data_IF_033689572054
#
_entry.id   IF_033689572054
#
_cell.length_a   1.000
_cell.length_b   1.000
_cell.length_c   1.000
_cell.angle_alpha   90.00
_cell.angle_beta   90.00
_cell.angle_gamma   90.00
#
_symmetry.space_group_name_H-M   'P 1'
#
loop_
_entity.id
_entity.type
_entity.pdbx_description
1 polymer ?
#
# COMPACT_ATOMS: atom_id res chain seq x y z
N UNK A 1 -1.86 -35.30 18.59
CA UNK A 1 -0.81 -34.02 17.46
C UNK A 1 -2.05 -33.77 16.49
N UNK A 2 -2.39 -32.17 16.54
CA UNK A 2 -2.80 -31.39 15.72
C UNK A 2 -1.96 -31.46 14.08
N UNK A 3 -2.26 -31.35 13.09
CA UNK A 3 -1.47 -31.30 12.17
C UNK A 3 -1.73 -29.84 11.54
N UNK A 4 -0.27 -29.40 11.64
CA UNK A 4 -0.43 -27.67 11.31
C UNK A 4 -0.67 -27.65 9.65
N UNK A 5 -1.63 -27.25 9.57
CA UNK A 5 -2.38 -27.40 8.67
C UNK A 5 -2.60 -25.80 8.30
N UNK A 6 -1.52 -25.12 8.72
CA UNK A 6 -2.11 -23.77 8.51
C UNK A 6 -1.56 -22.74 7.42
N UNK A 7 -1.01 -23.67 6.68
CA UNK A 7 -0.35 -22.93 5.45
C UNK A 7 -0.18 -23.67 3.78
N UNK A 8 -1.01 -23.19 2.90
CA UNK A 8 -0.76 -23.55 1.47
C UNK A 8 0.51 -23.83 1.12
N UNK A 9 -0.02 -25.31 0.40
CA UNK A 9 1.08 -25.65 0.10
C UNK A 9 1.71 -25.15 -1.08
N UNK A 10 3.34 -24.83 -1.04
CA UNK A 10 4.49 -24.12 -2.08
C UNK A 10 4.49 -24.87 -3.30
N UNK A 11 3.69 -23.91 -4.44
CA UNK A 11 3.81 -24.11 -5.86
C UNK A 11 5.26 -25.10 -6.16
N UNK A 12 5.48 -25.56 -7.11
CA UNK A 12 6.53 -26.57 -7.49
C UNK A 12 7.26 -25.33 -8.86
N UNK A 13 6.66 -24.42 -8.96
CA UNK A 13 6.50 -23.73 -10.33
C UNK A 13 7.80 -22.25 -10.36
N UNK A 14 8.50 -22.01 -11.33
CA UNK A 14 9.52 -20.94 -11.07
C UNK A 14 9.01 -20.05 -9.90
N UNK A 15 9.64 -19.06 -9.82
CA UNK A 15 9.85 -17.87 -8.57
C UNK A 15 8.73 -17.01 -8.91
N UNK A 16 8.15 -16.41 -9.97
CA UNK A 16 6.78 -15.88 -10.49
C UNK A 16 5.87 -16.21 -10.74
N UNK A 17 6.03 -17.60 -10.88
CA UNK A 17 4.53 -18.45 -11.33
C UNK A 17 4.34 -19.12 -9.68
N UNK A 18 5.36 -19.16 -8.70
CA UNK A 18 4.94 -19.35 -7.30
C UNK A 18 4.47 -18.39 -6.66
N UNK A 19 4.98 -16.99 -6.89
CA UNK A 19 4.20 -15.71 -6.84
C UNK A 19 2.40 -15.45 -7.03
N UNK A 20 2.38 -15.64 -8.24
CA UNK A 20 0.74 -15.87 -9.23
C UNK A 20 0.01 -16.20 -8.51
N UNK A 21 0.28 -17.63 -7.98
CA UNK A 21 -0.40 -18.69 -7.41
C UNK A 21 -0.66 -17.88 -6.11
N UNK A 22 -0.64 -17.26 -5.62
CA UNK A 22 -0.54 -16.92 -4.22
C UNK A 22 -1.38 -15.59 -4.30
N UNK A 23 -2.01 -15.04 -5.46
CA UNK A 23 -2.90 -14.21 -5.82
C UNK A 23 -3.76 -13.75 -6.08
N UNK A 24 -5.06 -15.28 -6.70
CA UNK A 24 -5.97 -15.47 -6.57
C UNK A 24 -6.85 -16.50 -5.20
N UNK A 25 -7.84 -15.83 -5.02
CA UNK A 25 -8.93 -16.25 -4.04
C UNK A 25 -8.85 -17.81 -4.36
N UNK A 26 -8.45 -18.80 -3.58
CA UNK A 26 -8.86 -20.28 -3.78
C UNK A 26 -9.94 -20.80 -2.78
N UNK A 27 -10.48 -21.86 -3.27
CA UNK A 27 -11.73 -22.94 -1.99
C UNK A 27 -11.69 -22.90 -0.91
N UNK A 28 -10.51 -22.93 -0.34
CA UNK A 28 -9.64 -23.08 0.77
C UNK A 28 -9.49 -21.82 1.73
N UNK A 29 -9.57 -20.80 1.41
CA UNK A 29 -9.62 -19.31 1.82
C UNK A 29 -10.97 -19.10 2.79
N UNK A 30 -12.28 -19.71 2.26
CA UNK A 30 -13.44 -19.47 3.14
C UNK A 30 -13.13 -20.60 4.76
N UNK A 31 -12.44 -21.20 4.37
CA UNK A 31 -12.04 -22.33 5.80
C UNK A 31 -11.75 -21.57 7.16
N UNK A 32 -11.13 -20.48 6.84
CA UNK A 32 -10.99 -19.85 8.20
C UNK A 32 -9.51 -20.16 8.65
N UNK A 33 -8.92 -20.66 7.44
CA UNK A 33 -6.84 -21.08 8.12
C UNK A 33 -6.15 -20.30 7.73
N UNK A 34 -6.87 -19.08 6.49
CA UNK A 34 -5.56 -17.99 6.44
C UNK A 34 -5.88 -17.06 7.22
N UNK A 35 -4.73 -17.03 8.43
CA UNK A 35 -4.69 -16.00 9.33
C UNK A 35 -4.53 -14.42 8.86
N UNK A 36 -4.99 -13.83 9.66
CA UNK A 36 -4.91 -12.00 9.42
C UNK A 36 -3.58 -11.54 8.18
N UNK A 37 -2.32 -12.45 8.49
CA UNK A 37 -0.97 -11.92 8.48
C UNK A 37 -0.09 -12.92 7.25
N UNK A 38 -1.09 -13.79 6.65
CA UNK A 38 -0.96 -14.90 5.95
C UNK A 38 -0.16 -14.21 4.50
N UNK A 39 1.04 -15.09 3.66
CA UNK A 39 1.43 -14.18 2.47
C UNK A 39 0.08 -14.31 1.45
N UNK A 40 -0.88 -14.88 1.49
CA UNK A 40 -2.15 -15.37 1.16
C UNK A 40 -2.49 -14.01 0.91
N UNK A 41 -3.38 -13.41 2.02
CA UNK A 41 -3.84 -12.18 2.08
C UNK A 41 -2.87 -11.62 2.11
N UNK A 42 -1.78 -10.99 2.32
CA UNK A 42 -0.84 -9.72 1.71
C UNK A 42 -0.92 -9.63 0.30
N UNK A 43 -0.76 -10.76 -0.32
CA UNK A 43 -0.87 -10.61 -2.24
C UNK A 43 -2.26 -10.63 -2.66
N UNK A 44 -3.40 -10.99 -2.28
CA UNK A 44 -4.24 -11.17 -2.33
C UNK A 44 -5.17 -10.00 -2.44
N UNK A 45 -5.07 -8.93 -1.43
CA UNK A 45 -5.18 -7.63 -1.51
C UNK A 45 -4.80 -6.86 -2.17
N UNK A 46 -3.65 -7.16 -2.82
CA UNK A 46 -3.07 -6.12 -3.64
C UNK A 46 -3.50 -6.27 -5.42
N UNK A 47 -3.78 -7.78 -5.68
CA UNK A 47 -4.27 -8.48 -6.65
C UNK A 47 -5.24 -7.90 -6.54
N UNK A 48 -6.61 -8.03 -5.97
CA UNK A 48 -7.99 -7.42 -5.70
C UNK A 48 -7.86 -6.01 -6.16
N UNK A 49 -7.18 -5.18 -5.50
CA UNK A 49 -7.27 -4.22 -5.86
C UNK A 49 -6.56 -3.59 -7.10
N UNK A 50 -5.93 -4.13 -7.78
CA UNK A 50 -5.17 -4.33 -9.18
C UNK A 50 -6.70 -4.55 -10.40
N UNK A 51 -7.23 -6.05 -9.84
CA UNK A 51 -8.23 -5.84 -11.26
C UNK A 51 -9.30 -5.07 -10.86
N UNK A 52 -9.36 -3.98 -9.99
CA UNK A 52 -10.31 -3.17 -9.61
C UNK A 52 -10.27 -1.59 -10.73
N UNK A 53 -8.66 -1.63 -10.73
CA UNK A 53 -8.38 -0.39 -11.28
C UNK A 53 -8.99 0.50 -12.58
N UNK A 54 -9.80 -0.37 -13.21
CA UNK A 54 -10.50 0.08 -14.21
C UNK A 54 -11.79 0.94 -13.60
N UNK A 55 -12.40 0.46 -12.58
CA UNK A 55 -13.68 1.18 -11.52
C UNK A 55 -13.86 2.15 -11.71
N UNK A 56 -14.81 2.97 -11.82
CA UNK A 56 -14.76 4.66 -11.75
C UNK A 56 -14.56 5.04 -10.28
N UNK A 57 -14.95 4.13 -9.33
CA UNK A 57 -14.54 4.28 -7.85
C UNK A 57 -13.22 3.99 -7.20
N UNK A 58 -12.71 3.39 -8.41
CA UNK A 58 -11.35 2.91 -7.44
C UNK A 58 -10.08 3.83 -8.16
N UNK A 59 -9.40 4.40 -7.14
CA UNK A 59 -7.88 5.01 -7.75
C UNK A 59 -6.72 3.91 -7.10
N UNK A 60 -5.82 3.78 -7.91
CA UNK A 60 -4.55 3.42 -7.03
C UNK A 60 -3.93 4.55 -7.45
N UNK A 61 -2.86 4.61 -6.08
CA UNK A 61 -1.71 5.73 -5.90
C UNK A 61 -0.35 4.88 -5.48
N UNK A 62 0.40 5.41 -6.43
CA UNK A 62 1.85 4.49 -5.97
C UNK A 62 2.25 5.13 -4.91
N UNK A 63 2.95 4.57 -3.75
CA UNK A 63 3.80 5.50 -2.49
C UNK A 63 4.78 6.32 -3.33
N UNK A 64 5.46 5.72 -4.19
CA UNK A 64 6.39 6.31 -4.32
C UNK A 64 6.32 8.19 -5.27
N UNK A 65 5.59 8.00 -6.23
CA UNK A 65 4.84 9.60 -6.50
C UNK A 65 4.07 10.44 -5.40
N UNK A 66 3.51 9.82 -4.40
CA UNK A 66 3.41 10.73 -3.37
C UNK A 66 4.33 11.22 -2.93
N UNK A 67 5.41 10.71 -2.33
CA UNK A 67 6.71 11.19 -1.86
C UNK A 67 7.64 12.19 -2.53
N UNK A 68 7.32 11.47 -4.26
CA UNK A 68 8.01 12.70 -4.84
C UNK A 68 7.65 13.94 -4.92
N UNK A 69 6.48 13.99 -5.22
CA UNK A 69 5.32 15.03 -5.55
C UNK A 69 4.03 14.77 -4.61
N UNK A 70 3.87 15.36 -3.26
CA UNK A 70 2.56 15.07 -2.69
C UNK A 70 1.83 16.16 -3.11
N UNK A 71 1.80 17.33 -3.60
CA UNK A 71 1.25 18.38 -4.13
C UNK A 71 0.49 18.23 -5.35
N UNK A 72 1.35 17.99 -6.39
CA UNK A 72 0.56 17.62 -7.24
C UNK A 72 -0.13 16.10 -7.52
N UNK A 73 0.12 15.02 -6.88
CA UNK A 73 -0.74 13.79 -6.58
C UNK A 73 -2.09 14.67 -5.50
N UNK A 74 -2.33 15.17 -4.46
CA UNK A 74 -3.27 15.37 -3.94
C UNK A 74 -4.49 16.29 -5.28
N UNK A 75 -3.60 17.11 -5.82
CA UNK A 75 -4.36 17.54 -6.52
C UNK A 75 -5.18 17.10 -7.41
N UNK A 76 -4.21 15.93 -8.24
CA UNK A 76 -4.56 15.15 -9.00
C UNK A 76 -5.89 14.06 -8.61
N UNK A 77 -5.51 13.75 -6.75
CA UNK A 77 -6.77 13.06 -6.74
C UNK A 77 -8.04 13.76 -5.73
N UNK A 78 -7.81 14.99 -6.31
CA UNK A 78 -9.11 16.10 -5.90
C UNK A 78 -9.92 16.43 -6.92
N UNK A 79 -9.03 16.35 -8.14
CA UNK A 79 -10.04 16.38 -9.28
C UNK A 79 -10.75 15.22 -9.83
N UNK A 80 -9.62 13.85 -9.74
CA UNK A 80 -10.55 12.79 -9.67
C UNK A 80 -11.70 12.39 -8.96
N UNK A 81 -11.82 12.94 -7.89
CA UNK A 81 -12.89 12.70 -6.70
C UNK A 81 -13.89 13.94 -7.09
N UNK A 82 -13.72 15.04 -8.07
CA UNK A 82 -14.79 16.07 -8.34
C UNK A 82 -14.80 17.28 -7.50
N UNK A 83 -13.56 17.11 -6.52
CA UNK A 83 -13.44 18.15 -5.55
C UNK A 83 -12.48 19.14 -6.02
N UNK A 84 -13.09 20.86 -5.49
CA UNK A 84 -12.40 21.72 -5.72
C UNK A 84 -12.26 22.23 -4.74
N UNK A 85 -10.82 22.43 -4.64
CA UNK A 85 -9.54 23.01 -3.57
C UNK A 85 -9.42 24.26 -3.72
N UNK A 86 -9.49 25.42 -2.73
CA UNK A 86 -9.06 26.70 -2.95
C UNK A 86 -8.05 26.70 -2.85
N UNK A 87 -7.31 27.60 -3.86
CA UNK A 87 -5.68 27.89 -3.56
C UNK A 87 -5.01 28.69 -2.75
N UNK A 88 -5.81 29.17 -2.11
CA UNK A 88 -5.46 29.95 -0.36
C UNK A 88 -5.18 28.28 0.72
N UNK A 89 -5.58 27.77 0.32
CA UNK A 89 -6.16 26.37 1.47
C UNK A 89 -5.11 25.22 0.85
N UNK A 90 -4.84 24.98 -0.50
CA UNK A 90 -3.83 23.88 -0.84
C UNK A 90 -2.98 24.08 -0.10
N UNK A 91 -1.68 25.26 -0.11
CA UNK A 91 -0.57 24.66 0.46
C UNK A 91 -0.63 23.97 2.08
N UNK A 92 -1.50 24.71 2.36
CA UNK A 92 -2.44 23.95 4.30
C UNK A 92 -2.29 22.40 4.13
N UNK A 93 -3.09 22.09 3.16
CA UNK A 93 -3.58 20.67 2.98
C UNK A 93 -2.21 19.72 2.92
N UNK A 94 -1.01 20.23 1.95
CA UNK A 94 -0.41 19.12 1.58
C UNK A 94 0.54 19.40 2.78
N UNK A 95 1.14 20.61 3.42
CA UNK A 95 1.61 20.36 4.56
C UNK A 95 1.30 19.28 5.63
N UNK A 96 -0.42 19.27 5.99
CA UNK A 96 -1.15 18.46 6.92
C UNK A 96 -0.85 17.30 6.21
N UNK A 97 -0.75 16.77 4.98
CA UNK A 97 -0.14 15.56 4.70
C UNK A 97 0.92 15.10 4.79
N UNK A 98 2.36 16.14 4.68
CA UNK A 98 3.43 15.54 4.99
C UNK A 98 3.40 14.36 6.46
N UNK A 99 4.70 13.85 6.53
CA UNK A 99 5.37 12.64 7.62
C UNK A 99 5.36 13.18 8.60
N UNK A 100 5.87 14.88 8.62
CA UNK A 100 7.07 15.66 9.82
C UNK A 100 5.18 15.82 10.14
N UNK A 101 4.24 16.74 9.94
CA UNK A 101 3.10 17.02 10.44
C UNK A 101 2.30 16.28 10.33
N UNK A 102 2.04 14.83 10.32
CA UNK A 102 1.30 13.49 10.64
C UNK A 102 1.91 13.10 12.06
N UNK A 103 3.44 12.86 12.37
CA UNK A 103 4.03 12.83 13.04
C UNK A 103 3.59 13.21 14.35
N UNK A 104 4.10 14.77 14.40
CA UNK A 104 3.41 15.77 15.21
C UNK A 104 1.74 15.47 15.89
N UNK A 105 0.99 14.84 15.02
CA UNK A 105 -0.68 14.43 15.41
C UNK A 105 -0.29 13.03 15.73
N UNK A 106 0.55 12.31 15.97
CA UNK A 106 0.73 11.25 15.74
C UNK A 106 -0.69 10.18 17.16
N UNK A 107 -0.73 11.05 18.01
CA UNK A 107 -1.85 10.80 19.34
C UNK A 107 -3.14 10.40 18.36
N UNK A 108 -3.85 11.93 17.52
CA UNK A 108 -4.40 11.64 17.06
C UNK A 108 -4.72 10.73 15.69
N UNK A 109 -3.90 10.84 15.25
CA UNK A 109 -4.05 9.74 13.33
C UNK A 109 -3.55 8.29 13.67
N UNK A 110 -2.89 8.06 14.89
CA UNK A 110 -2.80 6.80 15.14
C UNK A 110 -2.81 6.30 16.94
N UNK A 111 -4.02 6.52 17.43
CA UNK A 111 -4.50 6.23 19.03
C UNK A 111 -4.18 5.32 19.40
N UNK A 112 -4.13 3.87 18.20
CA UNK A 112 -4.50 2.71 18.80
C UNK A 112 -2.90 2.45 19.39
N UNK A 113 -2.94 2.19 20.71
CA UNK A 113 -1.98 1.64 21.67
C UNK A 113 -2.00 0.23 22.02
N UNK A 114 -3.42 -0.23 21.61
CA UNK A 114 -3.35 -1.89 22.07
C UNK A 114 -2.59 -2.74 21.18
N UNK A 115 -2.63 -2.57 20.09
CA UNK A 115 -1.32 -2.44 18.40
C UNK A 115 -0.11 -1.77 18.93
N UNK A 116 0.12 -0.70 18.83
CA UNK A 116 1.08 0.27 18.45
C UNK A 116 1.70 0.84 20.31
N UNK A 117 3.21 0.37 20.20
CA UNK A 117 4.02 0.55 21.31
C UNK A 117 3.99 2.08 21.62
N UNK A 118 4.14 2.83 20.70
CA UNK A 118 4.43 3.92 20.85
C UNK A 118 4.09 4.55 19.36
N UNK A 119 2.27 5.67 19.53
CA UNK A 119 1.98 6.00 18.61
C UNK A 119 2.83 6.79 17.49
N UNK A 120 3.84 7.77 18.39
CA UNK A 120 5.33 8.54 17.32
C UNK A 120 5.79 7.45 16.52
N UNK A 121 5.87 6.74 17.04
CA UNK A 121 6.69 5.29 15.81
C UNK A 121 5.60 4.75 14.62
N UNK A 122 4.38 5.42 15.10
CA UNK A 122 3.51 4.70 13.54
C UNK A 122 4.40 5.32 12.20
N UNK A 123 4.91 6.42 12.19
CA UNK A 123 5.29 7.29 11.26
C UNK A 123 6.62 7.24 10.62
N UNK A 124 7.38 6.04 10.76
CA UNK A 124 8.47 5.92 10.48
C UNK A 124 9.06 6.57 9.65
N UNK A 125 10.04 6.85 9.01
CA UNK A 125 10.90 7.57 8.23
C UNK A 125 10.52 6.53 6.68
N UNK A 126 10.47 7.39 5.87
CA UNK A 126 10.27 7.21 4.57
C UNK A 126 11.53 6.47 4.06
N UNK A 127 11.19 5.96 2.73
CA UNK A 127 12.31 4.92 2.05
C UNK A 127 13.38 6.60 1.39
N UNK A 128 14.47 6.82 2.15
CA UNK A 128 15.04 7.77 1.03
C UNK A 128 15.86 7.16 0.34
N UNK A 129 15.57 7.35 -0.93
CA UNK A 129 16.12 7.45 -2.14
C UNK A 129 17.55 7.92 -2.41
N UNK A 130 18.52 7.24 -1.59
CA UNK A 130 19.94 7.73 -1.67
C UNK A 130 20.07 8.27 -3.23
N UNK A 131 20.50 9.56 -3.34
CA UNK A 131 21.17 10.43 -4.72
C UNK A 131 22.04 9.54 -5.57
N UNK A 132 22.25 8.16 -5.37
CA UNK A 132 23.50 7.78 -5.93
C UNK A 132 22.74 6.34 -6.56
N UNK A 133 22.43 6.59 -7.65
CA UNK A 133 21.61 5.31 -8.56
C UNK A 133 21.23 5.83 -9.70
N UNK A 134 21.15 6.21 -10.51
CA UNK A 134 20.89 6.20 -12.02
C UNK A 134 20.74 4.83 -12.12
N UNK A 135 19.28 4.96 -12.44
CA UNK A 135 18.97 3.14 -12.74
C UNK A 135 18.45 3.35 -14.17
N UNK A 136 19.21 2.88 -14.79
CA UNK A 136 18.39 3.16 -16.36
C UNK A 136 17.07 2.94 -16.08
N UNK A 137 16.09 3.60 -17.30
CA UNK A 137 14.72 3.69 -17.62
C UNK A 137 14.37 2.78 -18.69
N UNK A 138 15.27 1.22 -18.70
CA UNK A 138 15.35 0.32 -19.87
C UNK A 138 15.11 -1.10 -19.52
N UNK A 139 14.08 -1.22 -18.61
CA UNK A 139 13.45 -2.64 -18.56
C UNK A 139 11.88 -2.96 -17.99
N UNK A 140 11.02 -2.11 -18.18
CA UNK A 140 9.59 -2.64 -18.54
C UNK A 140 9.04 -3.70 -20.30
N UNK A 141 10.17 -4.65 -19.51
CA UNK A 141 9.20 -6.33 -20.22
C UNK A 141 8.25 -6.36 -20.93
N UNK A 142 7.42 -6.50 -21.29
CA UNK A 142 6.50 -7.38 -21.77
C UNK A 142 6.26 -8.58 -21.05
N UNK A 143 5.52 -8.47 -20.06
CA UNK A 143 5.03 -9.90 -19.33
C UNK A 143 2.99 -9.51 -19.59
#
# INVERSE_FOLDING_TARGET
MAADTSSRAAPTGTGSEGLQYWCPPQPTDDQGSAGPESLHQTVHHLYDAWNRQEQPNAKLLHYVDLCADLAGQLAALAEWLGMTVDEAVRPDLVEAATFDAMEGRAERLAPDTDILKDPGKFFRSRIRRSSSGAGDRAAVGTF
#
